data_IF_170097846691
#
_entry.id   IF_170097846691
#
_cell.length_a   1.000
_cell.length_b   1.000
_cell.length_c   1.000
_cell.angle_alpha   90.00
_cell.angle_beta   90.00
_cell.angle_gamma   90.00
#
_symmetry.space_group_name_H-M   'P 1'
#
loop_
_entity.id
_entity.type
_entity.pdbx_description
1 polymer ?
#
# COMPACT_ATOMS: atom_id res chain seq x y z
N UNK A 1 7.91 9.60 -16.61
CA UNK A 1 8.64 8.18 -16.28
C UNK A 1 7.18 7.17 -15.95
N UNK A 2 7.25 6.18 -16.91
CA UNK A 2 6.55 5.12 -16.48
C UNK A 2 6.72 3.91 -16.03
N UNK A 3 5.91 4.03 -15.00
CA UNK A 3 5.36 2.83 -13.81
C UNK A 3 5.17 1.27 -14.57
N UNK A 4 5.99 0.57 -14.10
CA UNK A 4 5.25 -0.58 -14.26
C UNK A 4 4.36 -1.35 -13.58
N UNK A 5 3.07 -1.96 -14.15
CA UNK A 5 2.31 -2.05 -13.51
C UNK A 5 2.08 -3.58 -14.08
N UNK A 6 1.77 -4.57 -13.34
CA UNK A 6 1.25 -5.57 -13.80
C UNK A 6 -0.23 -6.35 -12.77
N UNK A 7 -1.10 -7.03 -13.82
CA UNK A 7 -2.18 -7.23 -13.06
C UNK A 7 -1.81 -8.87 -12.06
N UNK A 8 -2.43 -8.74 -11.27
CA UNK A 8 -2.08 -9.92 -10.37
C UNK A 8 -2.19 -11.50 -10.69
N UNK A 9 -3.15 -11.44 -12.05
CA UNK A 9 -3.49 -12.17 -12.98
C UNK A 9 -2.46 -12.60 -13.27
N UNK A 10 -1.37 -11.85 -13.85
CA UNK A 10 -0.56 -12.26 -14.67
C UNK A 10 1.25 -12.60 -14.00
N UNK A 11 0.55 -13.01 -12.50
CA UNK A 11 1.89 -13.39 -11.66
C UNK A 11 1.52 -15.03 -11.22
N UNK A 12 2.61 -15.40 -10.29
CA UNK A 12 2.01 -16.91 -9.57
C UNK A 12 0.97 -16.63 -8.83
N UNK A 13 0.78 -17.76 -8.38
CA UNK A 13 -0.67 -17.62 -7.23
C UNK A 13 -0.19 -17.42 -6.05
N UNK A 14 1.14 -17.58 -5.59
CA UNK A 14 1.93 -16.71 -4.28
C UNK A 14 1.25 -15.53 -4.27
N UNK A 15 1.27 -15.10 -5.21
CA UNK A 15 0.76 -13.28 -4.93
C UNK A 15 -0.65 -13.35 -4.42
N UNK A 16 -1.16 -14.33 -5.20
CA UNK A 16 -2.92 -13.40 -5.05
C UNK A 16 -3.14 -14.59 -3.57
N UNK A 17 -2.09 -15.54 -3.12
CA UNK A 17 -2.50 -16.05 -1.78
C UNK A 17 -1.55 -15.03 -0.83
N UNK A 18 -0.63 -14.21 -1.32
CA UNK A 18 -0.36 -13.01 -0.54
C UNK A 18 -1.62 -11.97 -0.08
N UNK A 19 -2.29 -11.28 -1.11
CA UNK A 19 -3.53 -10.62 -0.73
C UNK A 19 -4.17 -11.14 0.05
N UNK A 20 -4.66 -12.34 -0.11
CA UNK A 20 -5.33 -12.74 0.84
C UNK A 20 -4.76 -13.04 2.21
N UNK A 21 -4.04 -13.41 3.09
CA UNK A 21 -3.46 -13.16 4.04
C UNK A 21 -3.13 -11.83 4.36
N UNK A 22 -2.93 -10.69 3.34
CA UNK A 22 -3.15 -9.26 3.89
C UNK A 22 -4.02 -8.69 4.32
N UNK A 23 -5.27 -9.42 3.24
CA UNK A 23 -6.81 -8.77 3.76
C UNK A 23 -7.19 -8.99 5.28
N UNK A 24 -6.83 -10.97 5.78
CA UNK A 24 -7.50 -11.56 6.72
C UNK A 24 -6.86 -10.55 7.96
N UNK A 25 -5.44 -10.15 7.73
CA UNK A 25 -4.81 -8.94 8.77
C UNK A 25 -5.29 -7.51 8.65
N UNK A 26 -5.92 -6.92 7.32
CA UNK A 26 -6.81 -6.28 7.63
C UNK A 26 -8.05 -6.00 8.34
N UNK A 27 -9.05 -7.51 7.87
CA UNK A 27 -10.25 -7.75 9.25
C UNK A 27 -9.74 -7.73 10.66
N UNK A 28 -8.58 -8.45 11.13
CA UNK A 28 -8.62 -8.57 11.95
C UNK A 28 -7.89 -7.27 13.21
N UNK A 29 -7.98 -6.64 12.14
CA UNK A 29 -7.71 -5.45 12.56
C UNK A 29 -8.55 -3.50 12.37
N UNK A 30 -10.41 -4.24 11.80
CA UNK A 30 -11.18 -3.57 11.41
C UNK A 30 -11.14 -2.52 10.62
N UNK A 31 -10.10 -2.64 9.71
CA UNK A 31 -9.71 -2.12 8.47
C UNK A 31 -10.64 -2.80 7.31
N UNK A 32 -10.40 -3.93 7.11
CA UNK A 32 -11.84 -4.20 6.06
C UNK A 32 -12.96 -5.09 7.14
N UNK A 33 -14.62 -4.87 6.54
CA UNK A 33 -14.99 -5.69 7.42
C UNK A 33 -15.38 -7.45 6.19
N UNK A 34 -15.99 -8.13 6.96
CA UNK A 34 -15.59 -9.34 6.34
C UNK A 34 -16.75 -9.45 4.99
N UNK A 35 -17.50 -8.60 4.80
CA UNK A 35 -18.49 -8.28 3.76
C UNK A 35 -17.84 -7.98 2.61
N UNK A 36 -16.81 -6.55 2.72
CA UNK A 36 -16.08 -6.00 1.90
C UNK A 36 -15.73 -7.34 0.90
N UNK A 37 -15.94 -7.42 -0.58
CA UNK A 37 -15.37 -8.10 -1.48
C UNK A 37 -14.06 -7.26 -2.20
N UNK A 38 -13.23 -8.31 -2.76
CA UNK A 38 -12.58 -7.59 -3.18
C UNK A 38 -12.31 -7.86 -4.40
N UNK A 39 -11.59 -7.41 -5.54
CA UNK A 39 -11.51 -7.86 -7.37
C UNK A 39 -9.89 -8.22 -7.58
N UNK A 40 -9.73 -9.29 -7.15
CA UNK A 40 -7.98 -10.01 -7.08
C UNK A 40 -7.82 -10.04 -8.59
N UNK A 41 -9.06 -9.99 -9.42
CA UNK A 41 -8.48 -10.51 -10.79
C UNK A 41 -7.49 -8.79 -11.59
N UNK A 42 -8.64 -7.87 -10.36
CA UNK A 42 -7.90 -6.46 -11.09
C UNK A 42 -6.70 -5.79 -10.26
N UNK A 43 -6.38 -6.70 -9.35
CA UNK A 43 -5.43 -6.00 -8.17
C UNK A 43 -4.18 -5.95 -9.31
N UNK A 44 -3.67 -4.70 -8.59
CA UNK A 44 -2.10 -4.02 -9.81
C UNK A 44 -1.24 -4.22 -8.90
N UNK A 45 0.13 -4.40 -8.96
CA UNK A 45 0.77 -4.90 -8.20
C UNK A 45 2.16 -3.54 -9.13
N UNK A 46 2.43 -2.63 -8.43
CA UNK A 46 3.70 -1.63 -8.86
C UNK A 46 4.88 -2.07 -8.52
N UNK A 47 5.79 -1.88 -9.32
CA UNK A 47 7.13 -1.81 -9.01
C UNK A 47 7.80 -1.10 -9.34
N UNK A 48 9.18 -0.33 -9.24
CA UNK A 48 9.93 0.32 -9.85
C UNK A 48 10.34 0.31 -11.07
N UNK A 49 10.41 1.64 -11.88
CA UNK A 49 10.51 1.81 -13.43
C UNK A 49 11.42 0.90 -14.36
N UNK A 50 12.80 0.99 -13.19
CA UNK A 50 13.38 -0.16 -13.48
C UNK A 50 13.62 -1.73 -13.44
N UNK A 51 13.00 -2.27 -13.20
CA UNK A 51 12.51 -3.63 -13.36
C UNK A 51 12.47 -4.24 -13.97
N UNK A 52 13.20 -5.04 -14.18
CA UNK A 52 13.08 -6.36 -15.15
C UNK A 52 11.51 -7.06 -15.59
N UNK A 53 10.58 -6.67 -16.47
CA UNK A 53 9.51 -7.71 -16.50
C UNK A 53 9.60 -8.88 -16.76
N UNK A 54 10.64 -9.25 -17.38
CA UNK A 54 10.86 -10.70 -17.46
C UNK A 54 11.06 -11.59 -16.17
N UNK A 55 11.38 -10.96 -15.33
CA UNK A 55 11.76 -11.20 -13.63
C UNK A 55 10.62 -11.54 -12.83
N UNK A 56 9.90 -10.13 -13.08
CA UNK A 56 8.85 -9.60 -12.31
C UNK A 56 8.02 -11.00 -12.35
N UNK A 57 6.79 -11.31 -14.10
CA UNK A 57 6.31 -12.73 -13.77
C UNK A 57 6.84 -13.62 -13.22
N UNK A 58 7.82 -13.96 -12.75
CA UNK A 58 8.77 -15.19 -12.10
C UNK A 58 8.33 -15.19 -10.23
N UNK A 59 8.23 -13.62 -10.30
CA UNK A 59 9.01 -13.21 -8.90
C UNK A 59 7.63 -13.49 -7.60
N UNK A 60 7.86 -13.61 -6.43
CA UNK A 60 7.15 -14.12 -5.40
C UNK A 60 6.90 -12.87 -4.19
N UNK A 61 6.10 -12.94 -3.32
CA UNK A 61 6.07 -11.42 -2.63
C UNK A 61 7.35 -12.52 -1.50
N UNK A 62 8.05 -11.47 -0.93
CA UNK A 62 9.18 -11.62 -0.48
C UNK A 62 10.60 -11.07 -0.91
N UNK A 63 10.61 -11.23 -1.98
CA UNK A 63 11.75 -11.70 -3.25
C UNK A 63 12.05 -10.18 -2.95
N UNK A 64 13.66 -10.26 -2.60
CA UNK A 64 14.33 -8.78 -3.31
C UNK A 64 14.34 -7.90 -4.48
N UNK A 65 13.47 -7.23 -3.82
CA UNK A 65 13.91 -5.43 -5.41
C UNK A 65 15.07 -5.96 -5.72
N UNK A 66 16.35 -5.67 -5.21
CA UNK A 66 17.30 -5.88 -5.78
C UNK A 66 17.99 -6.62 -6.90
N UNK A 67 17.53 -7.83 -6.06
CA UNK A 67 17.65 -9.23 -7.05
C UNK A 67 16.38 -9.00 -8.61
N UNK A 68 15.37 -8.41 -8.36
CA UNK A 68 14.65 -8.28 -9.56
C UNK A 68 14.78 -7.07 -10.26
N UNK A 69 16.35 -6.26 -9.80
CA UNK A 69 16.48 -5.31 -10.62
C UNK A 69 17.59 -5.62 -11.03
N UNK A 70 18.32 -6.70 -10.85
CA UNK A 70 19.52 -6.85 -11.20
C UNK A 70 20.99 -6.33 -10.92
N UNK A 71 20.48 -4.96 -9.69
CA UNK A 71 21.72 -4.62 -9.34
C UNK A 71 22.40 -5.32 -8.65
N UNK A 72 23.69 -5.25 -9.29
CA UNK A 72 24.84 -6.58 -9.06
C UNK A 72 25.95 -5.19 -8.30
N UNK A 73 25.43 -4.90 -7.16
CA UNK A 73 26.42 -4.07 -6.33
C UNK A 73 26.93 -5.30 -5.83
N UNK A 74 28.48 -4.52 -6.08
CA UNK A 74 29.81 -4.82 -4.92
C UNK A 74 29.69 -4.53 -3.35
N UNK A 75 28.43 -5.20 -2.55
CA UNK A 75 27.89 -5.08 -1.25
C UNK A 75 28.94 -4.81 -0.33
N UNK A 76 30.26 -4.76 -0.81
CA UNK A 76 31.31 -4.98 0.64
C UNK A 76 31.09 -4.25 1.48
N UNK A 77 30.04 -4.33 2.70
CA UNK A 77 30.38 -3.93 3.83
C UNK A 77 29.54 -2.47 3.55
N UNK A 78 29.10 -1.69 2.88
CA UNK A 78 27.99 -0.29 2.56
C UNK A 78 27.06 -0.43 2.52
N UNK A 79 25.81 0.30 2.87
CA UNK A 79 24.65 0.92 3.02
C UNK A 79 24.58 1.34 1.76
N UNK A 80 23.89 0.48 1.20
CA UNK A 80 22.95 0.59 -0.54
C UNK A 80 21.30 1.17 -0.18
N UNK A 81 21.22 2.58 -0.80
CA UNK A 81 20.31 2.93 -0.80
C UNK A 81 18.71 2.27 -1.51
N UNK A 82 17.69 1.73 -0.86
CA UNK A 82 16.97 0.86 -1.11
C UNK A 82 16.27 1.30 -2.13
N UNK A 83 15.52 1.17 -3.53
CA UNK A 83 14.54 1.54 -4.79
C UNK A 83 13.30 1.50 -4.07
N UNK A 84 12.62 2.62 -3.59
CA UNK A 84 11.29 2.36 -3.47
C UNK A 84 10.02 2.69 -4.58
N UNK A 85 8.79 2.10 -4.54
CA UNK A 85 7.87 2.50 -5.74
C UNK A 85 6.73 3.72 -5.02
N UNK A 86 7.34 4.27 -3.66
CA UNK A 86 5.93 4.76 -3.02
C UNK A 86 5.22 5.78 -3.79
N UNK A 87 6.37 6.65 -3.76
CA UNK A 87 6.15 8.27 -4.87
C UNK A 87 4.90 7.77 -6.54
N UNK A 88 5.38 6.32 -7.07
CA UNK A 88 4.63 5.93 -8.28
C UNK A 88 3.64 5.57 -7.95
N UNK A 89 3.33 4.83 -6.88
CA UNK A 89 2.15 4.73 -5.74
C UNK A 89 1.34 5.53 -5.50
N UNK A 90 1.82 6.29 -4.80
CA UNK A 90 1.01 7.28 -4.87
C UNK A 90 0.25 8.37 -6.29
N UNK A 91 1.13 8.49 -6.69
CA UNK A 91 0.54 9.05 -8.10
C UNK A 91 -0.32 8.64 -8.70
N UNK A 92 -0.06 6.79 -9.03
CA UNK A 92 -1.62 6.15 -9.30
C UNK A 92 -2.67 5.92 -8.38
N UNK A 93 -2.27 5.87 -6.85
CA UNK A 93 -3.50 6.30 -6.22
C UNK A 93 -4.47 7.45 -6.35
N UNK A 94 -3.28 8.81 -6.81
CA UNK A 94 -4.13 10.02 -6.96
C UNK A 94 -4.74 10.00 -8.28
N UNK A 95 -4.09 9.25 -9.50
CA UNK A 95 -4.94 8.73 -10.71
C UNK A 95 -6.18 8.26 -10.59
N UNK A 96 -6.29 7.00 -10.06
CA UNK A 96 -7.42 6.54 -9.90
C UNK A 96 -8.67 6.78 -8.88
N UNK A 97 -8.11 7.93 -8.26
CA UNK A 97 -9.03 8.78 -7.09
C UNK A 97 -9.66 10.34 -8.20
N UNK A 98 -9.02 10.58 -9.13
CA UNK A 98 -9.09 11.70 -9.57
C UNK A 98 -10.79 12.07 -10.02
N UNK A 99 -11.81 10.79 -10.13
CA UNK A 99 -12.90 11.60 -10.42
C UNK A 99 -13.71 11.79 -9.12
N UNK A 100 -12.81 11.32 -7.78
CA UNK A 100 -13.79 11.13 -6.36
C UNK A 100 -14.17 12.49 -6.46
N UNK A 101 -15.09 13.37 -5.73
CA UNK A 101 -15.26 14.81 -4.65
C UNK A 101 -14.37 14.51 -3.75
N UNK A 102 -14.24 13.04 -3.26
CA UNK A 102 -13.59 13.11 -1.59
C UNK A 102 -12.64 11.76 -1.76
N UNK A 103 -11.54 11.43 -1.36
CA UNK A 103 -10.84 10.57 -1.39
C UNK A 103 -10.02 10.94 -0.22
N UNK A 104 -9.53 9.84 1.00
CA UNK A 104 -9.04 9.94 1.87
C UNK A 104 -8.57 8.04 2.24
N UNK A 105 -6.86 8.20 2.39
CA UNK A 105 -6.24 6.96 2.85
C UNK A 105 -6.08 6.70 4.14
N UNK A 106 -6.53 5.79 4.60
CA UNK A 106 -5.89 5.02 5.98
C UNK A 106 -4.84 4.10 5.99
N UNK A 107 -4.07 4.33 6.52
CA UNK A 107 -2.89 3.46 6.30
C UNK A 107 -2.66 3.01 7.95
N UNK A 108 -2.43 1.29 8.14
CA UNK A 108 -2.56 1.10 9.73
C UNK A 108 -0.97 1.91 10.12
N UNK A 109 -0.24 2.08 11.28
CA UNK A 109 0.72 2.93 11.29
C UNK A 109 1.11 1.26 12.06
N UNK A 110 2.01 0.67 11.20
CA UNK A 110 2.53 -0.89 11.35
C UNK A 110 3.57 -0.02 12.94
N UNK A 111 3.69 -1.59 13.71
CA UNK A 111 4.65 -1.65 14.78
C UNK A 111 4.43 -0.76 15.68
N UNK A 112 3.82 0.53 15.71
CA UNK A 112 3.65 1.68 16.43
C UNK A 112 2.22 1.68 17.62
N UNK A 113 2.81 2.07 18.66
CA UNK A 113 1.36 1.83 19.95
C UNK A 113 1.44 3.48 20.02
N UNK A 114 0.15 3.35 20.96
CA UNK A 114 -0.24 4.66 21.28
C UNK A 114 0.94 4.97 22.35
N UNK A 115 1.21 6.36 22.37
CA UNK A 115 2.46 6.88 23.18
C UNK A 115 4.11 6.91 22.89
N UNK A 116 4.05 6.46 21.12
CA UNK A 116 5.33 6.40 20.49
C UNK A 116 5.47 7.87 19.86
N UNK A 117 6.97 7.97 20.37
CA UNK A 117 7.21 9.30 19.96
C UNK A 117 7.26 9.54 18.46
N UNK A 118 6.92 8.21 17.88
CA UNK A 118 6.67 8.46 16.27
C UNK A 118 5.35 9.10 15.91
N UNK A 119 4.25 8.60 16.49
CA UNK A 119 3.23 9.36 16.29
C UNK A 119 2.72 10.55 16.59
N UNK A 120 3.78 11.22 17.57
CA UNK A 120 3.72 12.48 17.65
C UNK A 120 3.92 13.57 16.53
N UNK A 121 4.19 13.06 15.87
CA UNK A 121 5.34 14.06 14.69
C UNK A 121 3.89 13.84 13.31
N UNK A 122 2.88 12.51 13.42
CA UNK A 122 2.00 12.07 12.18
C UNK A 122 0.64 12.43 12.64
N UNK A 123 0.00 13.18 11.65
CA UNK A 123 -1.78 12.87 12.14
C UNK A 123 -2.29 11.75 12.01
N UNK A 124 -3.06 10.98 13.16
CA UNK A 124 -3.26 9.77 13.44
C UNK A 124 -4.54 9.37 13.64
N UNK A 125 -5.41 8.23 14.03
CA UNK A 125 -6.57 8.05 14.44
C UNK A 125 -6.76 6.98 14.94
N UNK A 126 -7.58 6.17 15.76
CA UNK A 126 -7.53 4.84 16.44
C UNK A 126 -8.57 4.16 15.62
N UNK A 127 -8.61 2.90 15.45
CA UNK A 127 -9.45 1.87 15.25
C UNK A 127 -9.52 0.88 15.82
N UNK A 128 -10.00 0.27 16.28
CA UNK A 128 -9.63 -0.65 17.65
C UNK A 128 -8.87 -0.55 18.24
N UNK A 129 -8.36 0.60 18.47
CA UNK A 129 -7.16 0.60 19.65
C UNK A 129 -5.66 0.72 18.53
N UNK A 130 -5.33 0.46 17.19
CA UNK A 130 -4.57 0.75 16.43
C UNK A 130 -4.40 1.66 15.84
N UNK A 131 -3.26 2.13 16.02
CA UNK A 131 -3.29 3.71 15.38
C UNK A 131 -3.04 3.83 13.71
N UNK A 132 -3.96 4.43 13.52
CA UNK A 132 -4.10 4.78 11.62
C UNK A 132 -3.89 5.84 11.49
N UNK A 133 -2.99 6.61 9.84
CA UNK A 133 -2.29 7.53 9.52
C UNK A 133 -3.60 7.53 8.47
N UNK A 134 -3.90 8.77 8.22
CA UNK A 134 -5.07 9.35 8.15
C UNK A 134 -4.32 10.36 6.99
N UNK A 135 -4.87 10.11 5.18
CA UNK A 135 -4.05 11.43 4.44
C UNK A 135 -5.10 11.54 3.23
N UNK A 136 -5.60 12.86 2.95
CA UNK A 136 -6.21 13.57 2.33
C UNK A 136 -5.60 13.24 0.69
N UNK A 137 -5.74 12.61 -0.30
CA UNK A 137 -5.77 11.85 -1.41
C UNK A 137 -5.97 13.21 -2.51
N UNK A 138 -7.14 14.02 -1.94
CA UNK A 138 -7.21 14.84 -3.09
C UNK A 138 -6.11 16.45 -2.43
N UNK A 139 -5.79 16.63 -1.50
CA UNK A 139 -5.07 17.95 -1.20
C UNK A 139 -3.82 17.52 -0.67
N UNK A 140 -3.47 15.91 -0.76
CA UNK A 140 -1.82 16.00 -0.16
C UNK A 140 -1.23 15.80 -1.86
N UNK A 141 -0.38 16.27 -1.93
CA UNK A 141 0.60 15.85 -2.99
C UNK A 141 1.18 14.53 -2.61
N UNK A 142 1.64 13.50 -3.97
CA UNK A 142 2.52 12.39 -4.12
C UNK A 142 3.51 12.58 -2.87
N UNK A 143 4.22 13.11 -2.80
CA UNK A 143 4.92 13.34 -1.91
C UNK A 143 4.22 12.97 -0.31
N UNK A 144 3.55 13.68 0.18
CA UNK A 144 2.63 13.44 1.18
C UNK A 144 1.86 11.90 1.69
N UNK A 145 1.80 11.78 0.32
CA UNK A 145 0.85 10.66 0.07
C UNK A 145 2.06 9.48 0.12
N UNK A 146 3.11 9.39 -0.38
CA UNK A 146 4.17 8.93 -0.24
C UNK A 146 5.16 8.50 1.31
N UNK A 147 4.97 9.41 1.85
CA UNK A 147 5.55 9.52 3.47
C UNK A 147 4.21 8.97 4.17
N UNK A 148 3.56 9.24 4.07
CA UNK A 148 2.28 7.90 4.60
C UNK A 148 2.16 6.51 4.83
N UNK A 149 2.36 6.30 3.11
CA UNK A 149 2.45 4.95 3.10
C UNK A 149 3.90 4.66 3.60
N UNK A 150 5.13 5.56 3.92
CA UNK A 150 5.81 5.18 4.06
C UNK A 150 5.70 5.13 5.98
N UNK A 151 5.59 5.55 6.54
CA UNK A 151 5.24 5.88 7.75
C UNK A 151 4.34 4.22 8.12
N UNK A 152 3.56 3.95 7.24
CA UNK A 152 3.40 2.70 7.56
C UNK A 152 4.78 1.18 7.86
N UNK A 153 5.79 1.31 7.28
CA UNK A 153 6.64 0.90 6.59
C UNK A 153 7.48 -0.28 7.60
N UNK A 154 6.36 -0.65 8.62
CA UNK A 154 6.91 -1.43 9.33
C UNK A 154 6.07 -2.61 8.88
N UNK A 155 6.78 -3.36 7.72
CA UNK A 155 6.45 -4.42 7.14
C UNK A 155 5.05 -4.86 6.82
N UNK A 156 3.85 -3.30 7.26
CA UNK A 156 2.78 -4.20 7.47
C UNK A 156 1.78 -2.73 7.08
N UNK A 157 2.50 -2.62 5.39
CA UNK A 157 1.42 -1.31 5.02
C UNK A 157 0.13 -2.32 4.50
N UNK A 158 -1.23 -1.73 5.31
CA UNK A 158 -2.24 -2.60 5.24
C UNK A 158 -3.34 -1.01 5.03
N UNK A 159 -3.88 -0.43 4.04
CA UNK A 159 -4.49 0.81 4.11
C UNK A 159 -5.94 0.18 3.02
N UNK A 160 -6.88 1.46 3.67
CA UNK A 160 -7.91 1.73 2.93
C UNK A 160 -8.07 3.10 2.17
N UNK A 161 -8.40 2.95 0.61
CA UNK A 161 -8.96 4.14 0.39
C UNK A 161 -10.60 3.99 0.13
N UNK A 162 -10.93 5.38 1.25
CA UNK A 162 -12.19 5.57 1.17
C UNK A 162 -12.94 6.79 0.34
N UNK A 163 -14.07 7.01 -0.34
CA UNK A 163 -14.53 7.93 -0.61
C UNK A 163 -15.68 8.06 0.81
N UNK A 164 -15.50 9.78 0.53
CA UNK A 164 -16.08 10.74 1.34
C UNK A 164 -15.83 10.40 3.03
N UNK A 165 -15.25 10.79 3.81
CA UNK A 165 -14.79 10.64 5.16
C UNK A 165 -15.69 11.20 6.23
N UNK A 166 -16.86 11.33 6.64
CA UNK A 166 -18.02 12.17 7.09
C UNK A 166 -17.49 12.88 8.23
N UNK A 167 -16.04 12.30 9.16
CA UNK A 167 -14.86 13.13 9.62
C UNK A 167 -14.16 12.23 10.29
N UNK A 168 -12.90 13.07 10.72
CA UNK A 168 -11.73 12.04 11.23
C UNK A 168 -12.45 10.94 12.77
N UNK A 169 -12.98 11.41 13.29
CA UNK A 169 -13.30 10.42 14.67
C UNK A 169 -14.43 9.09 13.71
N UNK A 170 -15.52 9.41 12.29
CA UNK A 170 -16.11 8.50 12.27
C UNK A 170 -15.80 8.22 10.57
N UNK A 171 -14.59 7.40 10.65
CA UNK A 171 -14.46 6.93 9.54
C UNK A 171 -14.94 6.21 8.56
N UNK A 172 -16.37 6.23 8.48
CA UNK A 172 -17.78 6.20 7.79
C UNK A 172 -17.27 6.90 6.42
N UNK A 173 -17.80 5.31 5.46
CA UNK A 173 -17.48 6.13 3.88
C UNK A 173 -17.15 4.81 3.30
N UNK A 174 -17.24 4.58 1.84
CA UNK A 174 -17.51 3.37 0.85
C UNK A 174 -15.80 3.26 0.90
N UNK A 175 -15.46 2.15 0.95
CA UNK A 175 -14.46 1.70 1.01
C UNK A 175 -14.15 1.25 -1.19
N UNK A 176 -12.84 2.21 -1.52
CA UNK A 176 -12.82 2.20 -2.86
C UNK A 176 -11.41 0.80 -3.12
N UNK A 177 -10.56 1.20 -2.76
CA UNK A 177 -9.48 0.16 -2.79
C UNK A 177 -9.04 -0.11 -1.50
N UNK A 178 -8.42 -1.62 -1.18
CA UNK A 178 -7.47 -2.04 -0.18
C UNK A 178 -5.74 -1.78 -0.73
N UNK A 179 -4.93 -1.45 -0.06
CA UNK A 179 -3.79 -1.48 -0.18
C UNK A 179 -3.16 -1.84 0.69
N UNK A 180 -1.51 -3.26 0.01
CA UNK A 180 -0.67 -3.46 0.76
C UNK A 180 0.43 -3.46 0.25
N UNK A 181 1.53 -4.04 1.15
CA UNK A 181 3.08 -4.41 0.94
C UNK A 181 3.09 -5.54 0.12
N UNK A 182 3.75 -5.94 -0.35
CA UNK A 182 4.59 -7.14 -0.78
C UNK A 182 5.76 -7.23 -1.06
N UNK A 183 6.41 -6.68 -0.88
CA UNK A 183 8.02 -6.90 -1.84
C UNK A 183 8.71 -5.80 -0.21
N UNK A 184 8.52 -6.24 1.31
CA UNK A 184 9.19 -5.24 2.79
C UNK A 184 9.19 -3.36 2.15
N UNK A 185 8.10 -3.43 1.18
CA UNK A 185 8.04 -1.97 1.03
C UNK A 185 8.40 -1.58 -0.23
N UNK A 186 9.02 -2.25 -1.07
CA UNK A 186 9.52 -2.30 -2.83
C UNK A 186 8.24 -2.13 -3.84
N UNK A 187 7.54 -2.84 -3.29
CA UNK A 187 6.19 -3.09 -4.04
C UNK A 187 5.07 -3.07 -3.29
N UNK A 188 3.98 -2.06 -4.15
CA UNK A 188 2.44 -1.76 -3.52
C UNK A 188 1.72 -2.47 -4.49
N UNK A 189 0.70 -3.19 -3.40
CA UNK A 189 -0.60 -3.83 -4.45
C UNK A 189 -1.59 -3.25 -4.16
N UNK A 190 -2.13 -2.22 -4.93
CA UNK A 190 -3.62 -1.75 -5.16
C UNK A 190 -4.68 -2.94 -5.98
N UNK A 191 -5.25 -3.06 -4.76
CA UNK A 191 -6.91 -3.79 -4.97
C UNK A 191 -8.05 -3.30 -4.88
N UNK A 192 -8.68 -3.21 -6.13
CA UNK A 192 -9.59 -2.34 -6.15
C UNK A 192 -11.26 -3.39 -4.90
N UNK A 193 -11.73 -2.83 -4.36
CA UNK A 193 -13.20 -2.93 -3.46
C UNK A 193 -14.10 -3.80 -4.73
N UNK A 194 -15.10 -4.25 -4.96
CA UNK A 194 -16.51 -4.58 -5.40
C UNK A 194 -17.24 -3.80 -5.16
N UNK A 195 -17.92 -2.95 -6.35
CA UNK A 195 -19.22 -2.10 -5.91
C UNK A 195 -20.40 -2.86 -5.17
N UNK A 196 -21.06 -2.52 -3.58
CA UNK A 196 -21.99 -2.69 -3.46
C UNK A 196 -22.88 -2.70 -4.01
#
# INVERSE_FOLDING_TARGET
MTMNRILVSETSAAWTDHILERISAAEGIGLLASSDKLKLDQAIIIFPDNADFSLIAKSNPGDSINELLDIRQDVSGKWVERVECLEDAARLIQDLCAEKKQAFMLCEAGYSKVGDKFLENHDYTLLAGNPIFLADIRKATPIEIAKTLRAGRSTRILGVIKSEVSNRENLKGRKEFFLCDALDGDSIIICPLAEA
#
